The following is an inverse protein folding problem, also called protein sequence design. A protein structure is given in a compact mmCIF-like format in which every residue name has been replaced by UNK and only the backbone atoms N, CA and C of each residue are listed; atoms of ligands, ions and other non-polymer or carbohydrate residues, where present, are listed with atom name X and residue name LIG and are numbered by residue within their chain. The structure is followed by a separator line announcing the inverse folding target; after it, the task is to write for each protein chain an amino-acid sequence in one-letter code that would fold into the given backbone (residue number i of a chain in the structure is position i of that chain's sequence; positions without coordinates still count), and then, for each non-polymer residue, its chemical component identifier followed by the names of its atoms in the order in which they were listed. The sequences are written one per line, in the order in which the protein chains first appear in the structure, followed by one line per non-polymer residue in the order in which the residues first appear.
data_IF_012084775668
#
_entry.id   IF_012084775668
#
_cell.length_a   1.000
_cell.length_b   1.000
_cell.length_c   1.000
_cell.angle_alpha   90.00
_cell.angle_beta   90.00
_cell.angle_gamma   90.00
#
_symmetry.space_group_name_H-M   'P 1'
#
loop_
_entity.id
_entity.type
_entity.pdbx_description
1 polymer ?
#
# COMPACT_ATOMS: atom_id res chain seq x y z
N UNK A 1 16.19 -7.34 -4.26
CA UNK A 1 15.87 -6.40 -5.24
C UNK A 1 14.30 -5.72 -4.46
N UNK A 2 13.77 -4.34 -5.17
CA UNK A 2 12.27 -4.31 -4.16
C UNK A 2 10.95 -4.95 -4.92
N UNK A 3 11.63 -5.38 -6.40
CA UNK A 3 10.50 -6.41 -7.07
C UNK A 3 11.22 -7.61 -7.91
N UNK A 4 10.62 -8.05 -8.12
CA UNK A 4 11.49 -9.48 -8.67
C UNK A 4 11.08 -8.95 -10.67
N UNK A 5 12.51 -9.43 -10.95
CA UNK A 5 13.39 -8.86 -12.68
C UNK A 5 11.94 -9.04 -13.36
N UNK A 6 11.22 -9.41 -13.23
CA UNK A 6 10.05 -10.08 -14.07
C UNK A 6 8.87 -8.89 -14.00
N UNK A 7 8.57 -8.45 -12.74
CA UNK A 7 7.67 -7.82 -12.11
C UNK A 7 8.13 -6.37 -12.73
N UNK A 8 9.86 -6.07 -12.70
CA UNK A 8 10.17 -4.65 -12.70
C UNK A 8 10.40 -4.69 -14.38
N UNK A 9 10.77 -5.59 -14.90
CA UNK A 9 10.24 -4.93 -16.94
C UNK A 9 8.90 -4.95 -17.50
N UNK A 10 8.26 -5.54 -16.55
CA UNK A 10 6.11 -5.18 -17.11
C UNK A 10 6.01 -3.75 -16.55
N UNK A 11 6.53 -3.74 -15.41
CA UNK A 11 6.19 -2.36 -15.23
C UNK A 11 7.25 -0.97 -15.92
N UNK A 12 8.37 -1.34 -16.38
CA UNK A 12 9.51 -0.68 -17.12
C UNK A 12 8.33 -0.78 -18.62
N UNK A 13 7.96 -1.57 -18.95
CA UNK A 13 7.13 -1.57 -20.21
C UNK A 13 6.15 -1.20 -20.29
N UNK A 14 5.36 -1.00 -19.33
CA UNK A 14 3.85 -0.28 -18.95
C UNK A 14 4.16 1.01 -19.16
N UNK A 15 4.89 1.66 -18.28
CA UNK A 15 6.13 3.03 -17.97
C UNK A 15 6.09 3.28 -19.59
N UNK A 16 6.93 3.26 -19.97
CA UNK A 16 7.38 3.46 -21.51
C UNK A 16 6.61 3.49 -22.04
N UNK A 17 5.13 2.47 -22.24
CA UNK A 17 3.75 2.77 -23.33
C UNK A 17 3.54 4.04 -23.08
N UNK A 18 3.29 4.34 -21.82
CA UNK A 18 2.34 5.50 -21.58
C UNK A 18 3.34 6.79 -21.94
N UNK A 19 4.53 6.50 -21.69
CA UNK A 19 5.58 7.61 -22.12
C UNK A 19 5.19 8.18 -23.36
N UNK A 20 5.81 6.88 -24.28
CA UNK A 20 5.12 7.17 -25.74
C UNK A 20 3.55 7.36 -26.41
N UNK A 21 2.81 7.11 -25.48
CA UNK A 21 1.55 7.50 -25.59
C UNK A 21 0.85 9.19 -25.32
N UNK A 22 2.21 9.57 -24.29
CA UNK A 22 1.99 10.93 -24.08
C UNK A 22 0.67 11.00 -23.15
N UNK A 23 0.57 10.47 -22.01
CA UNK A 23 -0.38 9.87 -21.36
C UNK A 23 -0.06 10.78 -20.06
N UNK A 24 -0.51 11.79 -19.58
CA UNK A 24 -0.11 12.32 -18.63
C UNK A 24 -0.37 11.95 -16.97
N UNK A 25 -1.67 11.69 -17.02
CA UNK A 25 -2.31 10.66 -15.74
C UNK A 25 -2.60 9.23 -15.96
N UNK A 26 -2.43 8.11 -15.39
CA UNK A 26 -2.51 7.00 -15.88
C UNK A 26 -2.08 6.09 -14.39
N UNK A 27 -3.20 5.32 -13.83
CA UNK A 27 -3.38 3.72 -12.72
C UNK A 27 -1.82 3.19 -12.77
N UNK A 28 -0.90 3.27 -11.98
CA UNK A 28 0.23 2.11 -11.85
C UNK A 28 -0.04 0.90 -10.71
N UNK A 29 -1.20 1.36 -10.00
CA UNK A 29 -1.76 0.70 -8.81
C UNK A 29 -3.20 1.14 -8.82
N UNK A 30 -4.40 0.34 -8.83
CA UNK A 30 -5.58 0.21 -7.95
C UNK A 30 -5.74 -0.28 -6.80
N UNK A 31 -5.64 0.07 -5.38
CA UNK A 31 -6.64 -0.01 -4.57
C UNK A 31 -8.06 -0.54 -4.80
N UNK A 32 -8.07 -1.71 -5.13
CA UNK A 32 -9.59 -2.08 -4.82
C UNK A 32 -10.11 -2.78 -3.18
N UNK A 33 -11.04 -1.90 -2.71
CA UNK A 33 -11.85 -2.39 -1.69
C UNK A 33 -13.25 -3.09 -2.16
N UNK A 34 -13.35 -4.24 -2.00
CA UNK A 34 -14.53 -4.56 -2.49
C UNK A 34 -15.26 -5.14 -1.08
N UNK A 35 -15.55 -4.72 -0.23
CA UNK A 35 -15.97 -4.70 1.13
C UNK A 35 -15.26 -3.85 2.29
N UNK A 36 -15.96 -3.09 2.95
CA UNK A 36 -15.88 -2.24 4.64
C UNK A 36 -15.69 -3.07 5.41
N UNK A 37 -16.58 -4.06 5.85
CA UNK A 37 -16.33 -4.69 6.98
C UNK A 37 -15.07 -5.81 7.08
N UNK A 38 -14.19 -5.14 8.61
CA UNK A 38 -13.27 -5.76 9.09
C UNK A 38 -13.38 -6.65 10.56
N UNK A 39 -13.01 -7.60 10.69
CA UNK A 39 -12.59 -8.51 12.05
C UNK A 39 -11.87 -7.62 13.35
N UNK A 40 -11.38 -6.26 12.93
CA UNK A 40 -10.74 -5.80 13.44
C UNK A 40 -11.41 -3.89 13.62
N UNK A 41 -10.74 -3.53 14.32
CA UNK A 41 -10.88 -1.84 15.02
C UNK A 41 -10.03 -1.18 15.48
N UNK A 42 -9.05 -1.61 14.17
CA UNK A 42 -7.63 -0.94 14.21
C UNK A 42 -7.50 1.08 14.87
N UNK A 43 -6.95 1.61 15.83
CA UNK A 43 -6.77 2.82 15.94
C UNK A 43 -6.94 4.26 14.59
N UNK A 44 -5.73 4.05 14.40
CA UNK A 44 -5.15 4.74 13.00
C UNK A 44 -6.27 4.05 11.58
N UNK A 45 -7.78 3.35 11.73
CA UNK A 45 -7.98 3.10 10.22
C UNK A 45 -9.24 3.83 10.03
N UNK A 46 -9.68 4.57 9.06
CA UNK A 46 -11.05 5.12 8.42
C UNK A 46 -11.80 4.91 7.95
N UNK A 47 -11.47 3.66 7.39
CA UNK A 47 -12.00 3.28 5.88
C UNK A 47 -13.32 2.10 6.65
N UNK A 48 -13.46 1.76 7.85
CA UNK A 48 -14.29 0.77 8.53
C UNK A 48 -15.43 1.63 8.91
N UNK A 49 -15.83 2.96 9.05
CA UNK A 49 -16.75 3.41 10.17
C UNK A 49 -18.00 3.64 8.87
N UNK A 50 -18.51 2.47 8.46
CA UNK A 50 -19.73 2.66 7.73
C UNK A 50 -21.11 2.14 8.42
N UNK A 51 -22.26 2.86 7.95
CA UNK A 51 -23.45 2.27 8.41
C UNK A 51 -23.92 0.43 8.13
N UNK A 52 -24.23 -0.09 9.09
CA UNK A 52 -24.43 -1.68 8.79
C UNK A 52 -24.48 -2.10 7.49
N UNK A 53 -25.46 -1.41 6.77
CA UNK A 53 -26.33 -1.55 5.70
C UNK A 53 -25.25 -1.67 4.36
N UNK A 54 -24.05 -0.97 4.57
CA UNK A 54 -23.03 -0.76 3.45
C UNK A 54 -21.86 -2.05 4.22
N UNK A 55 -22.01 -2.18 5.45
CA UNK A 55 -20.62 -3.34 5.93
C UNK A 55 -21.39 -4.75 5.54
N UNK A 56 -22.51 -5.30 5.34
CA UNK A 56 -22.97 -6.36 4.82
C UNK A 56 -22.81 -6.65 3.59
N UNK A 57 -22.17 -5.88 2.67
CA UNK A 57 -21.90 -5.87 1.44
C UNK A 57 -21.12 -6.23 0.61
N UNK A 58 -21.08 -7.08 -0.20
CA UNK A 58 -19.50 -7.38 -0.91
C UNK A 58 -19.65 -7.58 -2.29
N UNK A 59 -18.28 -6.94 -3.14
CA UNK A 59 -18.12 -6.43 -4.45
C UNK A 59 -18.48 -7.50 -5.23
N UNK A 60 -19.26 -7.81 -6.21
CA UNK A 60 -19.23 -8.95 -7.15
C UNK A 60 -18.14 -9.21 -7.99
N UNK A 61 -17.60 -10.24 -8.50
CA UNK A 61 -16.32 -10.43 -8.83
C UNK A 61 -16.16 -9.76 -10.52
N UNK A 62 -17.47 -9.75 -10.92
CA UNK A 62 -17.36 -8.97 -12.45
C UNK A 62 -16.78 -7.52 -12.32
N UNK A 63 -17.98 -7.11 -11.21
CA UNK A 63 -18.01 -5.11 -10.76
C UNK A 63 -16.30 -4.88 -10.85
N UNK A 64 -15.28 -6.13 -9.77
CA UNK A 64 -14.05 -6.27 -9.11
C UNK A 64 -12.87 -5.77 -10.67
N UNK A 65 -13.02 -7.23 -11.25
CA UNK A 65 -12.91 -6.92 -12.25
C UNK A 65 -12.70 -5.69 -13.69
N UNK A 66 -13.97 -5.68 -13.49
CA UNK A 66 -14.37 -4.54 -15.11
C UNK A 66 -13.84 -2.75 -14.59
N UNK A 67 -13.69 -2.65 -12.88
CA UNK A 67 -12.83 -1.43 -12.47
C UNK A 67 -10.98 -1.58 -12.54
N UNK A 68 -10.58 -3.14 -12.52
CA UNK A 68 -9.01 -3.09 -13.42
C UNK A 68 -8.75 -3.13 -14.09
N UNK A 69 -9.68 -3.65 -15.26
CA UNK A 69 -9.80 -3.44 -16.93
C UNK A 69 -10.06 -2.22 -17.33
N UNK A 70 -11.02 -1.50 -16.87
CA UNK A 70 -11.46 0.04 -16.97
C UNK A 70 -10.28 1.34 -16.80
N UNK A 71 -9.09 1.17 -15.92
CA UNK A 71 -8.25 1.91 -15.28
C UNK A 71 -6.56 1.05 -16.08
N UNK A 72 -6.96 0.21 -16.65
CA UNK A 72 -5.74 -0.22 -17.18
C UNK A 72 -4.59 -0.37 -16.40
N UNK A 73 -4.57 -0.37 -15.22
CA UNK A 73 -3.41 -0.62 -14.57
C UNK A 73 -2.86 -1.72 -14.46
N UNK A 74 -1.62 -1.93 -14.24
CA UNK A 74 -0.56 -3.31 -14.29
C UNK A 74 -0.76 -4.08 -12.83
N UNK A 75 -1.51 -3.08 -12.23
CA UNK A 75 -1.20 -3.67 -10.59
C UNK A 75 -2.58 -3.42 -9.84
N UNK A 76 -2.59 -4.15 -8.59
CA UNK A 76 -3.55 -4.35 -7.89
C UNK A 76 -3.68 -4.57 -6.51
N UNK A 77 -3.79 -3.98 -5.48
CA UNK A 77 -3.33 -4.00 -4.27
C UNK A 77 -5.13 -4.69 -3.92
N UNK A 78 -5.45 -5.58 -3.19
CA UNK A 78 -6.90 -5.71 -2.63
C UNK A 78 -6.71 -5.65 -1.61
N UNK A 79 -7.42 -4.17 -0.97
CA UNK A 79 -7.07 -3.68 0.64
C UNK A 79 -8.73 -3.73 1.10
N UNK A 80 -9.44 -2.31 1.72
CA UNK A 80 -10.32 -2.46 2.20
C UNK A 80 -10.63 -2.58 3.68
N UNK A 81 -12.03 -3.46 4.25
CA UNK A 81 -11.87 -3.68 5.93
C UNK A 81 -11.50 -5.22 5.51
N UNK A 82 -11.72 -6.33 5.98
CA UNK A 82 -10.62 -7.51 5.62
C UNK A 82 -11.15 -8.15 4.63
N UNK A 83 -10.47 -8.54 3.36
CA UNK A 83 -10.51 -8.69 2.29
C UNK A 83 -10.82 -10.17 2.19
N UNK A 84 -10.38 -11.15 3.65
CA UNK A 84 -10.60 -12.47 3.57
C UNK A 84 -12.28 -12.82 4.24
N UNK A 85 -12.96 -11.90 4.61
CA UNK A 85 -14.14 -11.56 4.76
C UNK A 85 -15.26 -11.89 3.64
N UNK A 86 -14.33 -11.93 2.39
CA UNK A 86 -15.38 -11.50 1.18
C UNK A 86 -15.19 -12.97 0.99
N UNK A 87 -16.38 -13.76 0.28
CA UNK A 87 -16.77 -15.04 0.19
C UNK A 87 -16.17 -15.56 -1.43
N UNK A 88 -16.10 -14.66 -1.88
CA UNK A 88 -15.19 -15.15 -3.36
C UNK A 88 -14.19 -14.40 -3.59
N UNK A 89 -13.23 -13.89 -2.65
CA UNK A 89 -11.64 -13.14 -3.02
C UNK A 89 -11.16 -13.54 -3.87
N UNK A 90 -10.73 -15.31 -3.40
CA UNK A 90 -10.00 -15.98 -4.14
C UNK A 90 -10.27 -16.17 -5.57
N UNK A 91 -11.87 -15.97 -6.10
CA UNK A 91 -12.18 -15.93 -7.20
C UNK A 91 -11.95 -14.78 -7.90
N UNK A 92 -11.50 -13.51 -7.32
CA UNK A 92 -11.11 -11.85 -7.47
C UNK A 92 -9.81 -12.26 -8.13
N UNK A 93 -9.12 -13.04 -7.07
CA UNK A 93 -7.75 -13.38 -7.50
C UNK A 93 -7.40 -13.70 -8.55
N UNK A 94 -8.33 -15.02 -8.79
CA UNK A 94 -8.10 -15.94 -9.42
C UNK A 94 -7.88 -14.99 -11.06
N UNK A 95 -9.12 -14.41 -11.11
CA UNK A 95 -9.58 -13.63 -12.65
C UNK A 95 -8.59 -12.49 -12.69
N UNK A 96 -8.25 -11.72 -11.77
CA UNK A 96 -7.06 -11.13 -11.86
C UNK A 96 -5.52 -11.52 -11.91
N UNK A 97 -5.51 -12.91 -11.87
CA UNK A 97 -4.14 -13.27 -12.47
C UNK A 97 -4.23 -13.80 -13.71
N UNK A 98 -5.57 -13.89 -14.11
CA UNK A 98 -5.54 -15.21 -15.16
C UNK A 98 -5.32 -13.69 -16.63
N UNK A 99 -5.64 -12.37 -16.14
CA UNK A 99 -5.57 -11.44 -16.78
C UNK A 99 -3.96 -10.29 -17.06
N UNK A 100 -3.22 -11.21 -16.08
CA UNK A 100 -1.67 -10.89 -15.47
C UNK A 100 -1.92 -9.93 -15.02
N UNK A 101 -2.56 -9.46 -14.26
CA UNK A 101 -2.33 -8.33 -13.21
C UNK A 101 -1.33 -8.79 -12.68
N UNK A 102 -0.40 -7.82 -11.28
CA UNK A 102 0.33 -8.08 -10.22
C UNK A 102 -0.52 -7.56 -9.16
N UNK A 103 -1.05 -8.55 -8.04
CA UNK A 103 -2.13 -8.76 -7.16
C UNK A 103 -1.35 -8.96 -6.08
N UNK A 104 -1.47 -7.57 -4.94
CA UNK A 104 -1.38 -8.04 -3.66
C UNK A 104 -2.47 -7.99 -2.84
N UNK A 105 -2.79 -9.10 -2.10
CA UNK A 105 -4.00 -9.48 -1.25
C UNK A 105 -3.45 -8.95 0.34
N UNK A 106 -3.94 -7.38 0.57
CA UNK A 106 -3.95 -7.59 1.95
C UNK A 106 -4.53 -7.67 3.05
N UNK A 107 -3.91 -8.11 4.23
CA UNK A 107 -4.56 -8.75 5.26
C UNK A 107 -4.24 -8.48 6.52
N UNK A 108 -4.74 -8.74 7.70
CA UNK A 108 -4.52 -8.49 9.11
C UNK A 108 -3.96 -10.18 9.46
N UNK A 109 -4.34 -10.80 8.65
CA UNK A 109 -3.93 -12.47 8.69
C UNK A 109 -4.78 -12.88 9.54
N UNK A 110 -5.20 -12.87 10.41
CA UNK A 110 -6.25 -13.23 11.26
C UNK A 110 -6.68 -14.69 10.54
N UNK A 111 -7.56 -14.26 9.31
CA UNK A 111 -8.52 -15.43 8.40
C UNK A 111 -7.34 -15.64 7.48
N UNK A 112 -6.11 -15.72 7.53
CA UNK A 112 -5.03 -16.35 6.63
C UNK A 112 -5.21 -17.80 6.89
N UNK A 113 -5.01 -18.42 7.97
CA UNK A 113 -4.98 -19.58 8.00
C UNK A 113 -6.31 -20.32 7.33
N UNK A 114 -7.49 -20.13 7.88
CA UNK A 114 -8.51 -20.90 7.13
C UNK A 114 -9.13 -20.98 5.96
N UNK A 115 -8.35 -19.53 5.27
CA UNK A 115 -8.38 -19.07 3.73
C UNK A 115 -7.40 -19.62 2.70
N UNK A 116 -6.13 -19.88 3.16
CA UNK A 116 -4.57 -20.37 2.83
C UNK A 116 -5.34 -21.66 1.39
N UNK A 117 -5.48 -22.39 1.58
CA UNK A 117 -6.09 -23.34 0.61
C UNK A 117 -6.85 -23.13 0.00
N UNK A 118 -7.69 -21.92 -0.41
CA UNK A 118 -8.10 -21.33 -1.80
C UNK A 118 -7.41 -20.53 -2.48
N UNK A 119 -6.25 -20.53 -2.29
CA UNK A 119 -4.92 -19.36 -2.84
C UNK A 119 -4.21 -20.65 -3.58
N UNK A 120 -3.79 -20.68 -4.70
CA UNK A 120 -1.98 -21.08 -5.08
C UNK A 120 -1.19 -20.17 -5.03
N UNK A 121 0.29 -20.74 -5.11
CA UNK A 121 1.31 -19.50 -5.18
C UNK A 121 1.42 -19.38 -6.40
N UNK A 122 1.85 -18.09 -6.64
CA UNK A 122 1.52 -17.31 -8.04
C UNK A 122 2.92 -16.13 -8.81
N UNK A 123 3.56 -16.54 -9.64
CA UNK A 123 4.51 -15.32 -9.71
C UNK A 123 4.06 -13.88 -9.53
N UNK A 124 2.82 -13.62 -9.68
CA UNK A 124 2.57 -12.09 -9.72
C UNK A 124 1.57 -11.73 -8.12
N UNK A 125 1.82 -12.84 -7.67
CA UNK A 125 0.76 -12.72 -6.21
C UNK A 125 1.63 -12.49 -5.00
N UNK A 126 0.76 -11.88 -4.08
CA UNK A 126 2.03 -11.88 -2.77
C UNK A 126 0.67 -11.29 -1.75
N UNK A 127 1.06 -12.13 -0.48
CA UNK A 127 0.07 -11.67 0.38
C UNK A 127 0.97 -10.36 1.17
N UNK A 128 0.19 -9.17 1.86
CA UNK A 128 0.84 -7.94 2.32
C UNK A 128 -0.19 -8.06 3.15
N UNK A 129 0.63 -8.72 4.24
CA UNK A 129 0.69 -8.77 6.06
C UNK A 129 0.78 -7.39 6.83
N UNK A 130 -0.20 -7.01 6.84
CA UNK A 130 0.19 -5.77 8.22
C UNK A 130 0.56 -6.06 9.44
N UNK A 131 1.70 -5.07 9.56
CA UNK A 131 2.83 -5.50 10.85
C UNK A 131 3.10 -4.19 11.50
N UNK A 132 2.45 -3.24 11.81
CA UNK A 132 3.07 -1.92 12.63
C UNK A 132 3.52 -2.16 13.66
N UNK A 133 4.52 -2.51 13.96
CA UNK A 133 5.43 -2.84 15.19
C UNK A 133 5.68 -4.25 15.71
N UNK A 134 6.63 -4.48 16.94
CA UNK A 134 6.80 -5.69 17.75
C UNK A 134 5.40 -5.87 18.24
N UNK A 135 5.74 -7.03 18.91
CA UNK A 135 4.43 -7.30 19.83
C UNK A 135 3.00 -6.67 20.49
N UNK A 136 3.62 -5.40 21.36
CA UNK A 136 2.67 -4.99 22.33
C UNK A 136 2.34 -3.66 21.07
N UNK A 137 3.01 -3.72 20.25
CA UNK A 137 3.06 -1.77 19.84
C UNK A 137 1.80 -2.60 18.56
N UNK A 138 1.86 -3.47 17.91
CA UNK A 138 1.38 -3.96 16.87
C UNK A 138 -0.30 -4.10 17.23
N UNK A 139 0.01 -4.77 18.78
CA UNK A 139 -1.24 -5.42 19.22
C UNK A 139 -2.05 -4.14 19.69
N UNK A 140 -1.43 -2.81 20.66
CA UNK A 140 -1.70 -1.37 20.54
C UNK A 140 -2.61 -1.34 19.60
N UNK A 141 -2.11 -1.41 18.10
CA UNK A 141 -2.43 -0.74 16.91
C UNK A 141 -3.45 -0.89 16.29
N UNK A 142 -3.98 -2.56 16.56
CA UNK A 142 -4.89 -3.16 16.06
C UNK A 142 -6.32 -3.08 17.68
N UNK A 143 -5.95 -2.45 18.27
CA UNK A 143 -6.66 -2.53 19.60
C UNK A 143 -7.10 -3.72 19.92
N UNK A 144 -5.78 -5.13 20.00
CA UNK A 144 -6.26 -6.26 20.37
C UNK A 144 -5.48 -7.55 20.34
N UNK A 145 -4.96 -7.72 21.52
CA UNK A 145 -4.02 -8.74 22.14
C UNK A 145 -3.60 -10.18 21.16
N UNK A 146 -2.74 -10.60 21.12
CA UNK A 146 -2.57 -12.03 20.74
C UNK A 146 -2.16 -11.76 18.98
N UNK A 147 -2.36 -10.61 18.09
CA UNK A 147 -2.90 -10.22 16.59
C UNK A 147 -1.49 -10.32 16.01
N UNK A 148 -0.22 -10.02 16.78
CA UNK A 148 1.16 -9.85 16.28
C UNK A 148 1.86 -11.65 16.03
N UNK A 149 1.24 -12.41 16.91
CA UNK A 149 1.30 -13.45 17.21
C UNK A 149 0.95 -14.58 16.18
N UNK A 150 -0.14 -14.37 16.26
CA UNK A 150 -1.28 -14.67 15.13
C UNK A 150 -0.96 -14.61 13.81
N UNK A 151 -0.95 -13.03 13.19
CA UNK A 151 -0.07 -12.69 11.78
C UNK A 151 1.32 -13.24 11.61
N UNK A 152 1.96 -13.31 12.95
CA UNK A 152 3.71 -13.99 12.48
C UNK A 152 3.39 -15.31 12.40
N UNK A 153 2.61 -16.25 12.35
CA UNK A 153 2.13 -17.80 12.70
C UNK A 153 1.40 -17.59 11.13
N UNK A 154 0.68 -17.19 10.86
CA UNK A 154 -0.49 -17.30 9.51
C UNK A 154 1.19 -16.94 8.65
N UNK A 155 1.96 -15.63 8.88
CA UNK A 155 2.91 -15.79 7.70
C UNK A 155 4.08 -16.73 7.30
N UNK A 156 4.44 -17.86 8.40
CA UNK A 156 4.87 -18.54 9.04
C UNK A 156 4.49 -20.16 7.75
N UNK A 157 3.49 -20.10 7.75
CA UNK A 157 2.15 -20.95 7.17
C UNK A 157 2.27 -20.72 5.85
N UNK A 158 2.05 -19.31 5.47
CA UNK A 158 2.32 -18.66 4.13
C UNK A 158 3.78 -19.22 3.01
N UNK A 159 4.27 -18.52 4.14
CA UNK A 159 5.82 -18.99 3.46
C UNK A 159 6.21 -20.66 3.39
N UNK A 160 5.49 -21.23 4.20
CA UNK A 160 5.70 -22.68 4.13
C UNK A 160 4.59 -23.51 2.98
N UNK A 161 3.86 -22.53 2.66
CA UNK A 161 3.14 -23.21 1.53
C UNK A 161 4.09 -22.88 0.32
N UNK A 162 4.52 -21.55 0.09
CA UNK A 162 5.74 -21.24 -0.79
C UNK A 162 4.65 -20.04 -1.55
N UNK A 163 4.17 -19.18 -0.79
CA UNK A 163 3.48 -18.09 -1.41
C UNK A 163 4.92 -16.95 -1.08
N UNK A 164 4.76 -15.90 -1.73
CA UNK A 164 5.45 -14.65 -1.15
C UNK A 164 4.81 -13.66 -0.43
N UNK A 165 5.39 -13.27 0.66
CA UNK A 165 4.90 -12.89 1.66
C UNK A 165 5.65 -11.47 2.40
N UNK A 166 4.95 -9.94 1.48
CA UNK A 166 5.39 -8.97 2.02
C UNK A 166 4.66 -8.37 3.03
N UNK A 167 5.27 -7.62 3.94
CA UNK A 167 4.61 -6.99 5.30
C UNK A 167 4.31 -5.05 4.33
N UNK A 168 3.41 -4.25 5.42
CA UNK A 168 3.15 -3.37 5.53
C UNK A 168 3.13 -2.76 6.66
N UNK A 169 4.22 -1.61 7.22
CA UNK A 169 4.30 -0.80 8.13
C UNK A 169 4.16 0.11 8.19
N UNK A 170 2.88 0.58 9.00
CA UNK A 170 2.86 2.14 9.14
C UNK A 170 3.65 2.52 10.97
N UNK A 171 4.10 4.07 10.63
CA UNK A 171 4.77 4.42 11.81
C UNK A 171 4.09 5.78 12.03
N UNK A 172 4.70 5.86 13.74
CA UNK A 172 3.18 7.17 14.28
C UNK A 172 4.21 8.12 14.52
N UNK A 173 4.04 9.29 15.08
CA UNK A 173 4.80 10.17 16.11
C UNK A 173 4.96 9.09 17.95
N UNK A 174 4.52 8.33 17.89
CA UNK A 174 5.13 7.34 18.91
C UNK A 174 6.07 6.31 18.57
N UNK A 175 5.89 6.15 17.66
CA UNK A 175 7.32 5.63 16.95
C UNK A 175 8.43 6.29 16.92
N UNK A 176 9.67 5.28 18.10
CA UNK A 176 10.70 5.91 17.60
C UNK A 176 11.65 5.07 16.50
N UNK A 177 12.88 6.33 16.26
CA UNK A 177 14.00 5.74 15.48
C UNK A 177 14.70 4.34 15.54
N UNK A 178 14.90 3.36 16.97
CA UNK A 178 15.12 2.47 17.35
C UNK A 178 13.88 1.34 17.03
N UNK A 179 12.61 1.75 17.41
CA UNK A 179 11.36 1.16 16.83
C UNK A 179 10.97 0.93 15.35
N UNK A 180 11.53 1.79 14.27
CA UNK A 180 11.81 1.45 12.95
C UNK A 180 12.61 0.37 13.12
N UNK A 181 14.28 0.52 13.25
CA UNK A 181 14.93 -0.43 13.41
C UNK A 181 14.57 -1.96 13.86
N UNK A 182 13.93 -2.05 14.98
CA UNK A 182 13.92 -3.31 15.39
C UNK A 182 12.98 -4.20 14.59
N UNK A 183 11.48 -3.44 14.13
CA UNK A 183 10.77 -4.07 13.50
C UNK A 183 11.30 -4.29 11.88
N UNK A 184 11.58 -4.00 11.86
CA UNK A 184 12.69 -3.93 10.00
C UNK A 184 13.87 -4.92 9.97
N UNK A 185 14.18 -4.91 11.23
CA UNK A 185 15.18 -6.14 11.42
C UNK A 185 14.60 -7.42 11.84
N UNK A 186 13.46 -7.48 12.74
CA UNK A 186 12.92 -8.57 12.74
C UNK A 186 12.43 -9.18 11.38
N UNK A 187 11.33 -8.45 10.65
CA UNK A 187 10.31 -8.41 10.02
C UNK A 187 11.98 -9.39 8.47
N UNK A 188 12.56 -8.58 8.29
CA UNK A 188 14.01 -9.33 7.32
C UNK A 188 14.87 -10.29 7.85
N UNK A 189 15.01 -9.92 9.19
CA UNK A 189 16.14 -11.19 9.67
C UNK A 189 15.30 -12.74 9.86
N UNK A 190 14.67 -12.25 11.14
CA UNK A 190 13.83 -12.97 11.78
C UNK A 190 13.12 -13.91 10.92
N UNK A 191 11.92 -13.40 10.56
CA UNK A 191 10.96 -13.72 10.14
C UNK A 191 11.25 -13.77 8.11
N UNK A 192 12.16 -13.31 8.14
CA UNK A 192 12.35 -13.40 6.24
C UNK A 192 11.39 -13.40 5.41
N UNK A 193 10.91 -11.93 5.48
CA UNK A 193 9.98 -11.95 4.43
C UNK A 193 10.45 -11.38 3.25
N UNK A 194 9.59 -11.84 1.88
CA UNK A 194 10.25 -10.95 0.66
C UNK A 194 10.92 -10.03 0.51
N UNK A 195 9.53 -9.22 1.12
CA UNK A 195 9.88 -7.47 1.20
C UNK A 195 9.54 -6.93 1.81
N UNK A 196 9.64 -5.49 2.24
CA UNK A 196 8.64 -4.88 3.25
C UNK A 196 8.47 -3.31 2.93
N UNK A 197 6.74 -3.03 2.92
CA UNK A 197 6.51 -1.58 2.78
C UNK A 197 6.79 -0.95 4.02
N UNK A 198 7.09 0.35 3.98
CA UNK A 198 6.91 0.98 5.28
C UNK A 198 6.34 2.40 4.76
N UNK A 199 5.23 3.08 6.03
CA UNK A 199 4.86 4.39 5.47
C UNK A 199 4.76 5.35 6.70
N UNK A 200 4.65 6.30 6.71
CA UNK A 200 4.26 7.21 7.86
C UNK A 200 2.80 7.15 7.79
N UNK A 201 2.42 7.53 8.99
CA UNK A 201 0.99 6.79 9.26
C UNK A 201 0.54 8.36 8.56
N UNK A 202 -1.00 8.61 7.89
CA UNK A 202 -1.53 9.84 7.43
C UNK A 202 -2.96 9.87 8.73
N UNK A 203 -3.26 11.58 8.94
CA UNK A 203 -4.40 11.98 10.00
C UNK A 203 -5.36 11.49 9.37
N UNK A 204 -6.22 10.42 9.27
CA UNK A 204 -7.17 10.53 8.55
C UNK A 204 -8.51 11.21 9.06
N UNK A 205 -9.34 11.79 8.87
CA UNK A 205 -10.15 12.96 9.51
C UNK A 205 -11.12 11.49 10.43
N UNK A 206 -11.42 10.63 10.01
CA UNK A 206 -12.10 9.42 10.16
C UNK A 206 -11.97 8.70 11.15
N UNK A 207 -10.34 8.74 11.58
CA UNK A 207 -9.57 7.46 12.22
C UNK A 207 -9.68 8.05 13.42
N UNK A 208 -10.20 7.18 14.13
CA UNK A 208 -10.40 7.40 15.84
C UNK A 208 -9.46 8.17 16.35
N UNK A 209 -8.30 7.64 16.30
CA UNK A 209 -6.93 8.79 16.78
C UNK A 209 -6.94 9.86 15.50
N UNK A 210 -6.53 11.04 16.56
CA UNK A 210 -6.20 12.22 15.83
C UNK A 210 -5.28 13.24 16.43
N UNK A 211 -4.14 12.59 17.48
CA UNK A 211 -3.68 13.24 17.96
C UNK A 211 -2.02 12.32 17.99
N UNK A 212 -1.84 11.16 17.27
CA UNK A 212 -0.67 10.92 17.42
C UNK A 212 0.16 10.37 15.80
N UNK A 213 0.20 11.83 14.81
CA UNK A 213 0.56 11.89 13.40
C UNK A 213 1.75 12.60 13.56
N UNK A 214 2.76 11.75 12.54
CA UNK A 214 4.08 12.47 12.16
C UNK A 214 3.70 14.15 11.53
N UNK A 215 4.15 15.03 11.67
CA UNK A 215 4.55 15.93 10.25
C UNK A 215 5.39 15.67 9.58
N UNK A 216 5.62 16.39 8.60
CA UNK A 216 6.94 16.07 7.56
C UNK A 216 8.14 15.82 7.84
N UNK A 217 8.81 17.22 9.11
CA UNK A 217 10.36 17.39 9.50
C UNK A 217 10.03 16.19 10.55
N UNK A 218 9.12 15.72 11.68
CA UNK A 218 9.63 14.61 12.61
C UNK A 218 9.23 13.23 11.59
N UNK A 219 8.74 13.24 10.35
CA UNK A 219 9.07 11.69 9.45
C UNK A 219 10.15 11.87 8.94
N UNK A 220 10.82 12.79 8.45
CA UNK A 220 12.14 13.09 8.24
C UNK A 220 13.52 12.85 9.34
N UNK A 221 13.02 13.48 10.25
CA UNK A 221 14.13 13.12 11.56
C UNK A 221 14.08 11.69 11.45
N UNK A 222 12.75 10.75 11.86
CA UNK A 222 12.67 9.85 12.25
C UNK A 222 13.45 8.62 11.09
N UNK A 223 13.23 8.43 10.00
CA UNK A 223 13.45 7.37 8.86
C UNK A 223 15.17 8.40 8.98
N UNK A 224 15.80 9.88 8.45
CA UNK A 224 17.01 9.85 9.13
C UNK A 224 17.81 9.17 9.77
N UNK A 225 17.25 9.08 11.07
CA UNK A 225 18.12 8.32 12.02
C UNK A 225 18.05 7.19 11.52
N UNK A 226 16.50 6.55 12.00
CA UNK A 226 16.43 5.27 11.17
C UNK A 226 17.49 4.38 10.52
N UNK A 227 17.81 5.21 8.95
CA UNK A 227 18.43 4.74 8.00
C UNK A 227 20.18 5.20 8.07
N UNK A 228 20.43 6.01 9.05
CA UNK A 228 21.93 6.29 9.12
C UNK A 228 22.48 5.05 9.19
N UNK A 229 23.86 5.50 9.32
CA UNK A 229 24.88 4.43 8.87
C UNK A 229 24.65 3.70 8.16
N UNK A 230 24.29 3.06 7.04
CA UNK A 230 23.70 2.45 5.59
C UNK A 230 22.98 1.53 6.15
N UNK A 231 22.32 1.42 7.22
CA UNK A 231 20.90 0.30 7.88
C UNK A 231 20.55 -0.23 6.64
N UNK A 232 19.71 1.03 5.99
CA UNK A 232 18.72 0.94 4.63
C UNK A 232 18.87 0.21 3.50
N UNK A 233 20.51 -0.34 3.35
CA UNK A 233 21.08 -1.54 2.30
C UNK A 233 20.81 -2.90 2.74
N UNK A 234 20.78 -2.91 4.07
CA UNK A 234 20.51 -4.63 4.42
C UNK A 234 18.72 -4.88 4.52
N UNK A 235 17.63 -4.13 4.66
CA UNK A 235 16.58 -4.44 4.48
C UNK A 235 16.07 -4.01 3.58
N UNK A 236 14.85 -5.53 2.64
CA UNK A 236 14.11 -5.69 1.69
C UNK A 236 13.29 -4.95 1.60
N UNK A 237 13.28 -3.47 1.58
CA UNK A 237 11.97 -2.54 0.85
C UNK A 237 11.71 -2.62 -0.52
N UNK A 238 10.45 -2.80 -0.39
CA UNK A 238 9.83 -2.50 -1.45
C UNK A 238 8.82 -1.44 -1.73
N UNK A 239 10.43 -0.39 -1.78
CA UNK A 239 10.24 1.28 -2.20
C UNK A 239 11.36 1.54 -3.19
N UNK A 240 11.02 2.43 -4.07
CA UNK A 240 11.78 2.94 -4.97
C UNK A 240 13.39 3.92 -4.39
N UNK A 241 14.52 4.00 -4.73
CA UNK A 241 15.36 4.21 -3.85
C UNK A 241 14.68 6.30 -3.89
N UNK A 242 14.18 6.96 -4.30
CA UNK A 242 14.30 8.51 -4.33
C UNK A 242 13.24 8.45 -3.64
N UNK A 243 12.22 7.49 -3.40
CA UNK A 243 11.12 7.78 -2.27
C UNK A 243 11.24 7.15 -0.87
N UNK A 244 12.80 6.83 -1.03
CA UNK A 244 13.42 6.55 0.63
C UNK A 244 13.82 7.54 0.70
N UNK A 245 14.61 8.28 -0.30
CA UNK A 245 15.17 9.70 -0.04
C UNK A 245 13.94 10.71 0.48
N UNK A 246 13.32 10.93 -0.16
CA UNK A 246 11.70 11.79 -0.08
C UNK A 246 11.84 11.41 1.72
N UNK A 247 11.70 10.28 2.12
CA UNK A 247 11.70 10.14 3.70
C UNK A 247 12.60 10.48 4.67
N UNK A 248 13.94 10.09 4.15
CA UNK A 248 15.05 10.84 4.91
C UNK A 248 15.11 12.94 4.63
N UNK A 249 14.34 13.02 3.83
CA UNK A 249 14.32 14.97 2.90
C UNK A 249 15.33 15.29 2.59
N UNK A 250 15.78 14.25 2.08
CA UNK A 250 17.10 14.56 0.78
C UNK A 250 16.62 15.00 -0.80
N UNK A 251 15.46 15.14 -1.20
CA UNK A 251 14.71 15.33 -1.90
C UNK A 251 13.11 15.65 -1.60
N UNK A 252 12.85 16.45 -2.70
CA UNK A 252 11.32 16.60 -2.20
C UNK A 252 10.49 16.79 -3.23
N UNK A 253 8.92 15.91 -3.00
CA UNK A 253 8.03 15.72 -4.47
C UNK A 253 6.75 16.37 -4.15
N UNK A 254 6.17 16.52 -5.13
CA UNK A 254 4.90 16.46 -5.43
C UNK A 254 4.00 15.14 -5.38
N UNK A 255 2.75 15.15 -4.61
CA UNK A 255 1.79 14.19 -4.92
C UNK A 255 1.23 13.77 -6.27
N UNK A 256 1.38 12.49 -6.67
CA UNK A 256 0.31 12.11 -7.79
C UNK A 256 -0.40 11.00 -7.29
N UNK A 257 -1.34 11.68 -6.63
CA UNK A 257 -2.42 10.81 -6.23
C UNK A 257 -3.23 9.98 -7.05
N UNK A 258 -3.26 10.64 -8.28
CA UNK A 258 -4.11 9.99 -9.42
C UNK A 258 -3.50 8.40 -9.93
N UNK A 259 -2.09 8.10 -9.37
CA UNK A 259 -1.47 6.91 -9.63
C UNK A 259 -1.67 5.89 -9.27
N UNK A 260 -2.40 6.30 -8.17
CA UNK A 260 -2.90 5.25 -7.37
C UNK A 260 -4.26 5.22 -6.96
N UNK A 261 -5.24 5.03 -7.51
CA UNK A 261 -6.87 5.66 -7.53
C UNK A 261 -7.32 4.28 -6.22
N UNK A 262 -8.45 4.44 -5.69
CA UNK A 262 -9.47 3.44 -4.94
C UNK A 262 -10.38 3.41 -6.03
N UNK A 263 -10.60 2.12 -6.07
CA UNK A 263 -12.27 2.07 -6.33
C UNK A 263 -12.82 0.83 -5.05
N UNK A 264 -14.23 1.43 -4.65
CA UNK A 264 -14.69 0.62 -3.52
C UNK A 264 -16.13 0.04 -4.20
N UNK A 265 -17.05 -0.33 -3.12
CA UNK A 265 -18.59 -0.33 -3.52
C UNK A 265 -19.14 0.69 -3.50
N UNK A 266 -18.25 2.04 -3.41
CA UNK A 266 -19.55 3.04 -3.99
C UNK A 266 -19.01 3.85 -4.88
N UNK A 267 -17.78 3.18 -5.69
CA UNK A 267 -17.17 3.61 -7.17
C UNK A 267 -15.73 3.91 -7.02
N UNK A 268 -15.25 4.58 -8.32
CA UNK A 268 -14.07 5.27 -7.97
C UNK A 268 -13.97 6.63 -6.92
N UNK A 269 -13.07 6.63 -6.20
CA UNK A 269 -13.06 7.69 -4.64
C UNK A 269 -12.64 8.24 -5.24
N UNK A 270 -12.98 10.17 -5.08
CA UNK A 270 -12.10 11.59 -4.95
C UNK A 270 -12.54 12.22 -4.15
N UNK A 271 -10.61 12.78 -4.02
CA UNK A 271 -10.15 12.77 -4.45
C UNK A 271 -8.43 12.52 -4.66
N UNK A 272 -8.46 11.45 -3.48
CA UNK A 272 -7.50 10.87 -3.60
C UNK A 272 -7.84 9.02 -2.69
N UNK A 273 -7.23 8.09 -2.77
CA UNK A 273 -7.23 7.01 -1.28
C UNK A 273 -7.85 7.08 0.02
N UNK A 274 -6.88 8.20 0.48
CA UNK A 274 -7.08 8.31 1.31
C UNK A 274 -8.35 9.11 2.04
N UNK A 275 -8.45 10.22 0.96
CA UNK A 275 -9.92 11.59 1.40
C UNK A 275 -10.87 10.99 0.81
N UNK A 276 -12.19 10.47 0.64
CA UNK A 276 -13.57 10.19 0.51
C UNK A 276 -14.39 11.23 0.53
N UNK A 277 -13.92 12.71 0.17
CA UNK A 277 -15.15 13.58 -0.26
C UNK A 277 -16.26 12.77 -1.10
N UNK A 278 -15.87 12.29 -2.36
CA UNK A 278 -16.78 12.14 -3.32
C UNK A 278 -16.76 10.58 -4.14
N UNK A 279 -17.64 9.97 -4.89
CA UNK A 279 -17.33 9.00 -5.70
C UNK A 279 -17.91 9.25 -7.02
N UNK A 280 -16.87 8.51 -8.13
CA UNK A 280 -17.78 8.86 -9.50
C UNK A 280 -17.70 7.62 -10.20
N UNK A 281 -18.79 7.39 -11.46
CA UNK A 281 -19.04 5.81 -11.74
C UNK A 281 -17.43 5.19 -12.87
N UNK A 282 -17.18 6.27 -13.20
CA UNK A 282 -16.20 5.67 -13.81
C UNK A 282 -14.59 6.32 -13.72
N UNK A 283 -13.26 5.93 -14.42
CA UNK A 283 -12.40 5.52 -14.33
C UNK A 283 -11.77 7.38 -14.89
N UNK A 284 -12.21 7.45 -15.93
CA UNK A 284 -12.44 7.89 -17.34
C UNK A 284 -12.51 10.22 -15.98
N UNK A 285 -13.88 10.21 -15.32
CA UNK A 285 -14.47 10.66 -14.79
C UNK A 285 -13.38 11.12 -13.57
N UNK A 286 -12.81 10.64 -13.17
CA UNK A 286 -12.01 10.29 -12.05
C UNK A 286 -10.40 11.42 -12.45
N UNK A 287 -10.11 10.55 -13.38
CA UNK A 287 -8.95 11.30 -14.11
C UNK A 287 -9.21 12.81 -14.50
N UNK A 288 -10.23 13.10 -15.18
CA UNK A 288 -10.62 13.95 -15.96
C UNK A 288 -11.38 15.24 -15.31
N UNK A 289 -12.19 15.03 -13.99
CA UNK A 289 -12.95 15.63 -14.05
C UNK A 289 -12.72 16.37 -12.17
N UNK A 290 -11.40 15.27 -11.91
CA UNK A 290 -10.89 15.80 -10.16
C UNK A 290 -9.71 17.15 -10.91
N UNK A 291 -9.93 18.27 -10.08
CA UNK A 291 -9.05 19.04 -10.17
C UNK A 291 -7.58 19.16 -9.15
N UNK A 292 -6.68 18.14 -9.79
CA UNK A 292 -5.45 17.34 -9.26
C UNK A 292 -4.68 18.80 -8.80
N UNK A 293 -5.08 19.88 -9.35
CA UNK A 293 -3.75 20.68 -9.22
C UNK A 293 -4.64 21.33 -7.67
N UNK A 294 -5.94 21.19 -7.28
CA UNK A 294 -5.90 21.67 -6.02
C UNK A 294 -5.10 20.72 -4.31
N UNK A 295 -4.70 19.73 -4.96
CA UNK A 295 -4.40 18.85 -3.71
C UNK A 295 -2.77 18.53 -3.71
N UNK A 296 -2.50 18.47 -2.26
CA UNK A 296 -0.93 18.18 -2.45
C UNK A 296 -0.28 18.89 -1.05
N UNK A 297 0.46 19.38 -0.46
CA UNK A 297 1.52 19.88 0.30
C UNK A 297 1.50 20.95 -0.49
N UNK A 298 1.21 21.94 0.92
CA UNK A 298 1.17 23.66 0.45
C UNK A 298 -0.33 24.04 -0.40
N UNK A 299 -0.97 23.32 -0.94
CA UNK A 299 -2.06 23.73 -1.48
C UNK A 299 -3.71 23.01 -0.93
N UNK A 300 -3.49 22.09 -0.40
CA UNK A 300 -4.68 21.92 0.61
C UNK A 300 -4.26 21.16 2.13
N UNK A 301 -4.98 22.00 2.90
CA UNK A 301 -4.57 21.69 4.69
C UNK A 301 -4.41 20.11 4.51
N UNK A 302 -5.35 19.36 4.18
CA UNK A 302 -5.73 18.04 4.70
C UNK A 302 -4.07 17.27 4.25
N UNK A 303 -3.28 17.79 3.23
CA UNK A 303 -2.71 17.35 2.54
C UNK A 303 -1.22 18.03 3.59
N UNK A 304 -1.36 18.22 3.97
CA UNK A 304 -0.17 19.01 4.91
C UNK A 304 0.68 18.22 5.14
N UNK A 305 0.46 17.14 6.32
CA UNK A 305 1.23 16.49 7.06
C UNK A 305 1.75 14.90 6.06
N UNK A 306 0.81 15.02 5.05
CA UNK A 306 0.96 13.72 4.39
C UNK A 306 2.20 13.32 3.77
N UNK A 307 2.72 12.24 4.01
CA UNK A 307 4.04 11.43 3.32
C UNK A 307 3.79 10.27 2.90
N UNK A 308 2.45 9.58 2.79
CA UNK A 308 2.11 8.24 2.18
C UNK A 308 2.62 7.93 0.99
N UNK A 309 3.34 6.62 1.32
CA UNK A 309 3.50 6.14 0.12
C UNK A 309 2.27 6.14 -1.34
N UNK A 310 1.15 5.97 -0.89
CA UNK A 310 0.51 5.86 -1.71
C UNK A 310 0.27 7.12 -2.80
N UNK A 311 0.48 8.49 -2.63
CA UNK A 311 0.59 9.32 -3.40
C UNK A 311 2.01 9.86 -3.94
N UNK A 312 3.35 9.04 -3.24
CA UNK A 312 4.65 9.95 -3.28
C UNK A 312 5.48 8.81 -3.54
N UNK A 313 5.24 7.28 -3.99
CA UNK A 313 5.69 6.26 -4.64
C UNK A 313 5.71 6.07 -6.16
N UNK A 314 4.92 6.55 -6.62
CA UNK A 314 4.57 6.81 -7.71
C UNK A 314 5.03 8.62 -8.59
N UNK A 315 5.32 9.08 -7.61
CA UNK A 315 5.93 10.53 -7.97
C UNK A 315 7.25 9.56 -8.14
N UNK A 316 7.90 9.11 -7.03
CA UNK A 316 9.05 8.82 -7.33
C UNK A 316 10.04 7.70 -8.54
N UNK A 317 8.92 7.06 -9.13
CA UNK A 317 9.19 5.70 -9.65
C UNK A 317 8.84 6.49 -11.02
N UNK A 318 7.82 7.83 -11.06
CA UNK A 318 8.20 8.16 -12.79
C UNK A 318 8.90 9.31 -12.88
N UNK A 319 9.86 9.72 -12.01
CA UNK A 319 11.07 10.44 -11.52
C UNK A 319 12.10 9.59 -12.02
N UNK A 320 12.46 8.60 -11.32
CA UNK A 320 13.50 7.76 -11.69
C UNK A 320 13.24 7.44 -13.22
N UNK A 321 12.70 7.46 -13.99
CA UNK A 321 12.88 7.04 -15.32
C UNK A 321 13.23 8.84 -15.86
N UNK A 322 13.57 9.35 -15.66
CA UNK A 322 13.91 11.08 -15.98
C UNK A 322 15.32 11.00 -15.89
N UNK A 323 15.91 10.55 -14.92
CA UNK A 323 17.52 10.22 -15.14
C UNK A 323 18.01 8.93 -15.26
N UNK A 324 19.04 8.86 -15.93
CA UNK A 324 19.41 7.75 -16.14
C UNK A 324 20.57 7.39 -14.88
N UNK A 325 21.10 8.37 -14.28
CA UNK A 325 21.68 7.81 -12.93
C UNK A 325 20.69 7.41 -11.87
N UNK A 326 19.31 7.74 -11.39
CA UNK A 326 18.30 7.22 -10.49
C UNK A 326 18.13 5.28 -11.10
N UNK A 327 17.71 5.82 -12.86
CA UNK A 327 17.78 4.39 -13.29
C UNK A 327 18.23 3.28 -12.78
N UNK A 328 19.89 3.50 -13.22
CA UNK A 328 20.54 2.52 -12.98
C UNK A 328 21.01 2.24 -11.03
N UNK A 329 20.56 3.39 -10.40
CA UNK A 329 20.48 3.05 -8.92
C UNK A 329 19.24 2.29 -8.57
N UNK A 330 17.66 2.52 -8.89
CA UNK A 330 16.66 1.78 -8.58
C UNK A 330 17.28 0.32 -9.15
N UNK A 331 17.92 0.34 -10.44
CA UNK A 331 18.32 -1.37 -11.18
C UNK A 331 19.37 -2.34 -9.87
N UNK A 332 19.83 -0.98 -9.35
CA UNK A 332 21.38 -2.13 -8.47
C UNK A 332 20.76 -2.32 -7.59
N UNK A 333 19.81 -1.45 -6.98
CA UNK A 333 19.17 -1.42 -5.16
C UNK A 333 20.58 -1.21 -4.54
N UNK A 334 19.89 -0.11 -4.06
CA UNK A 334 20.61 1.09 -3.29
C UNK A 334 21.08 0.45 -1.96
#
# INVERSE_FOLDING_TARGET
MAMPLRQSIRLGSFLLKQKLLRREKFALLVELEPLFACNLACAGCGKIQHPASILKQRMPVEQAVAAIEESGAPMVSIAGGEPLMHQQIDEIVRQLLARRKIVFLCTNALLLPKHLHKFTPHRNFAWMVHIDGLRERHDASVCKDGVFDQAVAAIKQAQAAGFRVMTNTTFFDTDTPQDVIDVLDYLNDELGVDNMQISPGFAYEKAPDQEHWLGPEETRQLFAKAFAGGRRKKWRLNHSPLFLDFLEGKVDFSCTAWAIPSYSLKGWQRPCYLMDDEYVATYKELLEDTDWNAYGRGKDPRCANCMAHCGYEPTAVVATMRSLRETIRAAVGS
#
